data_IF_715571399653
#
_entry.id   IF_715571399653
#
_cell.length_a   1.000
_cell.length_b   1.000
_cell.length_c   1.000
_cell.angle_alpha   90.00
_cell.angle_beta   90.00
_cell.angle_gamma   90.00
#
_symmetry.space_group_name_H-M   'P 1'
#
loop_
_entity.id
_entity.type
_entity.pdbx_description
1 polymer ?
#
# COMPACT_ATOMS: atom_id res chain seq x y z
N UNK A 1 14.87 14.96 67.37
CA UNK A 1 13.39 14.80 66.85
C UNK A 1 13.15 16.00 66.36
N UNK A 2 12.68 15.42 64.70
CA UNK A 2 11.43 16.39 64.04
C UNK A 2 11.58 18.16 63.67
N UNK A 3 11.52 18.23 62.93
CA UNK A 3 10.37 19.68 62.12
C UNK A 3 11.34 20.74 61.80
N UNK A 4 11.74 20.49 60.88
CA UNK A 4 11.88 22.21 59.47
C UNK A 4 12.04 20.99 57.95
N UNK A 5 11.74 21.26 57.01
CA UNK A 5 10.76 22.33 56.13
C UNK A 5 9.97 21.94 55.51
N UNK A 6 8.90 22.46 55.45
CA UNK A 6 7.84 22.79 54.35
C UNK A 6 8.20 22.75 53.27
N UNK A 7 8.57 21.98 52.30
CA UNK A 7 8.76 21.84 50.68
C UNK A 7 8.32 20.88 50.29
N UNK A 8 6.87 20.35 50.76
CA UNK A 8 6.05 19.65 49.72
C UNK A 8 5.30 21.05 48.96
N UNK A 9 5.71 20.63 47.45
CA UNK A 9 5.13 21.61 46.71
C UNK A 9 6.56 22.25 45.86
N UNK A 10 6.91 20.96 44.85
CA UNK A 10 7.58 21.80 43.50
C UNK A 10 8.60 20.60 42.65
N UNK A 11 8.90 19.14 43.63
CA UNK A 11 9.26 18.15 42.39
C UNK A 11 8.18 17.32 42.18
N UNK A 12 6.96 17.29 42.18
CA UNK A 12 6.08 16.60 41.36
C UNK A 12 4.98 16.84 40.63
N UNK A 13 6.11 18.34 40.03
CA UNK A 13 5.65 18.81 38.49
C UNK A 13 7.28 18.17 37.59
N UNK A 14 7.02 17.14 37.24
CA UNK A 14 7.71 16.56 36.16
C UNK A 14 7.71 15.38 35.60
N UNK A 15 6.17 15.01 35.78
CA UNK A 15 5.15 14.34 35.45
C UNK A 15 3.51 14.56 34.77
N UNK A 16 4.21 15.22 33.68
CA UNK A 16 2.96 16.09 32.95
C UNK A 16 3.99 16.66 31.54
N UNK A 17 4.62 16.20 31.18
CA UNK A 17 5.33 16.29 29.40
C UNK A 17 4.99 14.82 28.74
N UNK A 18 3.92 14.05 28.67
CA UNK A 18 3.44 14.48 27.76
C UNK A 18 4.48 14.35 26.05
N UNK A 19 4.82 13.22 25.97
CA UNK A 19 5.16 12.81 24.53
C UNK A 19 3.92 12.71 23.71
N UNK A 20 3.77 13.30 23.50
CA UNK A 20 2.63 12.97 22.29
C UNK A 20 3.24 13.34 21.42
N UNK A 21 2.96 12.57 20.83
CA UNK A 21 3.00 12.20 19.15
C UNK A 21 4.38 12.44 18.08
N UNK A 22 5.33 11.76 18.33
CA UNK A 22 6.00 11.06 16.80
C UNK A 22 5.60 9.88 16.97
N UNK A 23 5.07 9.63 15.52
CA UNK A 23 4.46 9.95 14.50
C UNK A 23 2.87 9.94 14.35
N UNK A 24 2.25 10.06 13.94
CA UNK A 24 0.74 9.86 13.13
C UNK A 24 1.15 9.37 12.24
N UNK A 25 0.73 7.92 11.68
CA UNK A 25 0.68 7.37 10.29
C UNK A 25 0.39 8.28 9.81
N UNK A 26 1.63 8.90 8.40
CA UNK A 26 1.79 9.35 7.98
C UNK A 26 1.10 9.10 6.93
N UNK A 27 -0.22 9.66 6.36
CA UNK A 27 -0.62 9.21 5.65
C UNK A 27 -0.43 9.84 4.01
N UNK A 28 0.82 8.69 3.65
CA UNK A 28 1.68 9.26 2.63
C UNK A 28 0.74 8.68 1.54
N UNK A 29 0.02 9.40 0.81
CA UNK A 29 0.11 9.43 -0.40
C UNK A 29 1.78 9.33 -0.86
N UNK A 30 1.90 7.97 -1.26
CA UNK A 30 3.60 7.69 -1.94
C UNK A 30 4.40 8.61 -2.76
N UNK A 31 4.48 9.67 -2.64
CA UNK A 31 5.24 10.84 -3.71
C UNK A 31 5.49 9.48 -4.61
N UNK A 32 5.40 8.83 -5.89
CA UNK A 32 5.60 7.94 -6.26
C UNK A 32 6.46 8.85 -7.56
N UNK A 33 7.69 9.17 -7.59
CA UNK A 33 8.92 10.07 -8.66
C UNK A 33 9.54 9.07 -9.73
N UNK A 34 9.25 7.93 -9.03
CA UNK A 34 10.54 7.16 -10.37
C UNK A 34 9.66 5.65 -10.21
N UNK A 35 9.52 5.16 -11.66
CA UNK A 35 8.64 4.24 -11.71
C UNK A 35 9.87 3.09 -11.32
N UNK A 36 9.34 2.05 -11.26
CA UNK A 36 10.33 0.63 -11.00
C UNK A 36 10.73 0.25 -12.59
N UNK A 37 12.09 -0.19 -12.36
CA UNK A 37 12.91 -0.30 -13.65
C UNK A 37 12.30 -1.66 -14.21
N UNK A 38 12.03 -1.82 -15.77
CA UNK A 38 11.90 -2.97 -16.34
C UNK A 38 12.89 -4.21 -15.97
N UNK A 39 13.90 -4.49 -15.70
CA UNK A 39 14.73 -4.83 -14.98
C UNK A 39 14.17 -5.69 -14.26
N UNK A 40 14.05 -5.14 -12.94
CA UNK A 40 13.39 -5.42 -11.65
C UNK A 40 11.72 -5.95 -11.89
N UNK A 41 11.22 -5.58 -12.44
CA UNK A 41 9.77 -6.39 -12.85
C UNK A 41 10.20 -7.33 -13.50
N UNK A 42 11.06 -7.33 -14.34
CA UNK A 42 10.87 -8.71 -14.69
C UNK A 42 11.57 -9.81 -13.77
N UNK A 43 12.84 -9.83 -12.96
CA UNK A 43 13.27 -10.38 -12.17
C UNK A 43 11.90 -11.03 -11.24
N UNK A 44 11.12 -10.19 -10.48
CA UNK A 44 9.87 -9.94 -9.75
C UNK A 44 8.82 -11.42 -10.67
N UNK A 45 8.33 -10.85 -11.86
CA UNK A 45 7.47 -11.52 -12.79
C UNK A 45 8.12 -12.82 -13.42
N UNK A 46 8.99 -13.18 -13.12
CA UNK A 46 10.12 -14.56 -13.34
C UNK A 46 9.56 -15.05 -11.89
N UNK A 47 9.38 -15.09 -10.59
CA UNK A 47 9.10 -15.38 -9.90
C UNK A 47 7.37 -16.09 -9.78
N UNK A 48 6.53 -14.46 -10.26
CA UNK A 48 5.26 -14.86 -10.00
C UNK A 48 4.81 -16.19 -11.08
N UNK A 49 5.48 -16.49 -12.25
CA UNK A 49 4.92 -17.35 -13.21
C UNK A 49 5.33 -18.20 -12.91
N UNK A 50 6.40 -18.76 -12.00
CA UNK A 50 6.83 -20.36 -11.40
C UNK A 50 6.11 -20.73 -10.18
N UNK A 51 5.80 -19.73 -9.58
CA UNK A 51 4.44 -19.89 -8.49
C UNK A 51 3.41 -20.93 -8.93
N UNK A 52 3.01 -21.88 -8.40
CA UNK A 52 1.94 -22.83 -8.96
C UNK A 52 0.87 -22.37 -8.34
N UNK A 53 0.88 -21.52 -7.09
CA UNK A 53 -0.37 -21.79 -6.15
C UNK A 53 -0.87 -20.24 -5.85
N UNK A 54 -2.07 -19.93 -6.59
CA UNK A 54 -2.55 -18.56 -6.37
C UNK A 54 -2.46 -17.68 -5.31
N UNK A 55 -2.56 -18.48 -4.06
CA UNK A 55 -2.38 -18.04 -2.93
C UNK A 55 -0.65 -17.38 -2.59
N UNK A 56 -0.13 -17.88 -2.99
CA UNK A 56 1.14 -17.60 -3.16
C UNK A 56 1.81 -16.89 -3.84
N UNK A 57 1.09 -16.96 -5.26
CA UNK A 57 1.68 -15.67 -6.04
C UNK A 57 0.92 -14.34 -5.76
N UNK A 58 -0.18 -14.81 -5.31
CA UNK A 58 -1.19 -12.88 -4.84
C UNK A 58 0.25 -12.67 -3.11
N UNK A 59 0.20 -13.44 -2.00
CA UNK A 59 1.08 -13.00 -0.97
C UNK A 59 2.63 -12.70 -1.74
N UNK A 60 3.46 -12.79 -2.84
CA UNK A 60 4.27 -12.55 -3.56
C UNK A 60 4.09 -11.12 -4.01
N UNK A 61 2.93 -11.42 -5.05
CA UNK A 61 2.87 -10.11 -5.64
C UNK A 61 2.87 -8.97 -4.59
N UNK A 62 1.87 -9.01 -3.46
CA UNK A 62 1.34 -8.02 -2.55
C UNK A 62 2.49 -7.63 -2.21
N UNK A 63 3.66 -8.33 -1.20
CA UNK A 63 5.03 -8.13 -0.87
C UNK A 63 5.85 -7.32 -1.75
N UNK A 64 5.89 -7.43 -2.73
CA UNK A 64 6.37 -7.26 -3.89
C UNK A 64 6.22 -5.52 -4.15
N UNK A 65 5.33 -5.50 -4.08
CA UNK A 65 4.60 -3.99 -4.61
C UNK A 65 4.49 -3.25 -3.20
N UNK A 66 4.36 -3.96 -2.40
CA UNK A 66 4.76 -2.87 -0.77
C UNK A 66 6.33 -2.86 -0.83
N UNK A 67 6.85 -3.24 -1.34
CA UNK A 67 8.79 -3.32 -0.88
C UNK A 67 9.26 -2.28 -2.31
N UNK A 68 8.74 -2.37 -3.19
CA UNK A 68 9.29 -1.75 -4.32
C UNK A 68 8.79 -0.10 -3.79
N UNK A 69 7.02 -0.30 -4.52
CA UNK A 69 6.23 0.53 -4.64
C UNK A 69 6.62 0.77 -6.47
N UNK A 70 5.47 1.78 -6.84
CA UNK A 70 6.14 2.69 -7.90
C UNK A 70 5.91 1.88 -8.93
N UNK A 71 5.04 1.12 -8.96
CA UNK A 71 4.54 0.13 -10.23
C UNK A 71 4.48 1.40 -11.62
N UNK A 72 4.68 1.04 -12.63
CA UNK A 72 3.71 1.48 -14.39
C UNK A 72 2.55 0.99 -14.13
N UNK A 73 1.41 1.14 -14.49
CA UNK A 73 0.03 0.60 -14.56
C UNK A 73 -0.17 -0.65 -15.27
N UNK A 74 0.43 -0.33 -15.99
CA UNK A 74 1.20 -1.62 -17.43
C UNK A 74 2.28 -3.03 -16.70
N UNK A 75 2.48 -2.41 -15.82
CA UNK A 75 3.26 -3.68 -14.60
C UNK A 75 2.32 -4.21 -13.34
N UNK A 76 1.58 -3.42 -12.94
CA UNK A 76 0.30 -3.70 -12.61
C UNK A 76 -0.68 -4.74 -13.04
N UNK A 77 -1.03 -4.58 -14.84
CA UNK A 77 -2.07 -4.93 -15.44
C UNK A 77 -1.34 -6.42 -15.66
N UNK A 78 0.12 -6.55 -15.78
CA UNK A 78 0.73 -7.49 -16.26
C UNK A 78 0.54 -9.01 -15.05
N UNK A 79 0.77 -8.21 -13.43
CA UNK A 79 0.56 -8.73 -12.71
C UNK A 79 -0.71 -9.64 -11.71
N UNK A 80 -1.65 -8.67 -12.68
CA UNK A 80 -3.55 -8.55 -12.45
C UNK A 80 -3.21 -9.93 -13.14
N UNK A 81 -3.08 -10.02 -14.48
CA UNK A 81 -3.47 -11.09 -15.52
C UNK A 81 -2.51 -12.37 -15.31
N UNK A 82 -1.94 -12.74 -13.84
CA UNK A 82 -1.32 -14.01 -13.69
C UNK A 82 -1.98 -14.47 -12.75
N UNK A 83 -3.19 -13.69 -11.97
CA UNK A 83 -4.11 -14.47 -11.18
C UNK A 83 -5.27 -14.60 -11.76
N UNK A 84 -5.38 -16.22 -11.51
CA UNK A 84 -6.76 -16.56 -12.18
C UNK A 84 -7.74 -16.22 -11.11
N UNK A 85 -8.31 -15.98 -9.91
CA UNK A 85 -9.76 -15.38 -9.71
C UNK A 85 -9.74 -14.20 -9.60
N UNK A 86 -11.11 -13.57 -9.69
CA UNK A 86 -11.26 -12.06 -10.19
C UNK A 86 -11.14 -11.48 -8.99
N UNK A 87 -11.63 -12.39 -7.32
CA UNK A 87 -11.69 -11.57 -6.64
C UNK A 87 -10.05 -11.26 -6.08
N UNK A 88 -9.37 -12.30 -6.38
CA UNK A 88 -7.92 -11.55 -6.21
C UNK A 88 -7.02 -10.58 -7.13
N UNK A 89 -7.65 -11.19 -8.50
CA UNK A 89 -6.77 -9.49 -9.29
C UNK A 89 -7.83 -8.57 -8.91
N UNK A 90 -8.90 -8.14 -8.04
CA UNK A 90 -9.59 -6.98 -7.90
C UNK A 90 -8.84 -6.38 -6.28
N UNK A 91 -8.76 -7.77 -5.38
CA UNK A 91 -8.35 -6.94 -4.57
C UNK A 91 -6.41 -6.53 -4.39
N UNK A 92 -6.00 -7.51 -5.42
CA UNK A 92 -4.81 -7.10 -5.87
C UNK A 92 -4.92 -5.12 -6.73
N UNK A 93 -5.92 -5.47 -7.77
CA UNK A 93 -6.12 -3.93 -8.38
C UNK A 93 -6.41 -2.62 -6.95
N UNK A 94 -6.85 -2.72 -6.27
CA UNK A 94 -7.48 -2.22 -5.19
C UNK A 94 -5.91 -1.52 -4.51
N UNK A 95 -5.47 -2.24 -4.06
CA UNK A 95 -3.94 -2.12 -3.55
C UNK A 95 -2.71 -1.51 -4.39
N UNK A 96 -3.31 -1.90 -5.38
CA UNK A 96 -1.85 -1.43 -6.20
C UNK A 96 -2.35 0.32 -6.67
N UNK A 97 -3.47 0.51 -6.47
CA UNK A 97 -3.48 1.96 -6.64
C UNK A 97 -3.03 2.88 -6.10
N UNK A 98 -2.64 2.41 -4.84
CA UNK A 98 -1.51 3.26 -3.94
C UNK A 98 -0.18 3.51 -4.10
N UNK A 99 0.25 2.64 -5.20
CA UNK A 99 1.74 2.43 -5.29
C UNK A 99 1.70 2.77 -6.82
N UNK A 100 0.69 2.79 -7.58
CA UNK A 100 1.23 3.74 -8.80
C UNK A 100 2.08 4.66 -9.15
N UNK A 101 3.07 4.14 -10.11
CA UNK A 101 3.53 5.85 -10.92
C UNK A 101 2.91 6.52 -11.66
N UNK A 102 1.76 6.11 -12.01
CA UNK A 102 1.14 7.27 -13.29
C UNK A 102 -0.61 6.67 -12.95
N UNK A 103 -1.06 7.23 -11.76
CA UNK A 103 -2.64 6.69 -11.55
C UNK A 103 -3.65 7.35 -12.75
N UNK A 104 -3.47 7.99 -13.41
CA UNK A 104 -3.99 9.00 -14.75
C UNK A 104 -3.98 7.75 -15.68
N UNK A 105 -3.46 6.50 -15.48
CA UNK A 105 -3.32 5.37 -16.63
C UNK A 105 -4.50 4.30 -16.14
N UNK A 106 -5.21 4.47 -15.10
CA UNK A 106 -6.18 3.28 -14.18
C UNK A 106 -6.70 2.49 -14.58
N UNK A 107 -7.02 3.65 -15.71
CA UNK A 107 -8.80 3.07 -17.02
C UNK A 107 -7.97 1.49 -17.66
N UNK A 108 -6.57 1.31 -17.82
CA UNK A 108 -6.52 0.02 -18.10
C UNK A 108 -6.12 -1.28 -17.41
N UNK A 109 -6.22 -0.84 -16.20
CA UNK A 109 -6.36 -1.97 -14.81
C UNK A 109 -7.62 -2.21 -14.72
N UNK A 110 -8.44 -0.96 -14.98
CA UNK A 110 -10.23 -1.18 -15.11
C UNK A 110 -10.69 -2.03 -16.12
N UNK A 111 -9.91 -1.74 -17.31
CA UNK A 111 -10.80 -2.29 -18.09
C UNK A 111 -10.44 -4.17 -18.61
N UNK A 112 -9.67 -4.57 -17.33
CA UNK A 112 -9.13 -6.09 -17.39
C UNK A 112 -10.77 -6.97 -16.84
N UNK A 113 -11.43 -6.10 -16.48
CA UNK A 113 -12.67 -6.44 -15.98
C UNK A 113 -13.79 -6.90 -16.97
N UNK A 114 -13.92 -7.69 -16.91
CA UNK A 114 -15.68 -8.21 -18.02
C UNK A 114 -16.48 -8.05 -17.20
N UNK A 115 -16.73 -8.11 -15.97
CA UNK A 115 -18.07 -7.88 -15.36
C UNK A 115 -18.21 -6.39 -14.84
N UNK A 116 -19.28 -6.21 -15.13
CA UNK A 116 -19.52 -4.62 -15.18
C UNK A 116 -19.82 -4.62 -13.91
N UNK A 117 -20.28 -5.20 -13.05
CA UNK A 117 -20.29 -4.72 -11.51
C UNK A 117 -18.69 -4.67 -10.48
N UNK A 118 -17.81 -5.40 -11.13
CA UNK A 118 -16.34 -5.55 -10.47
C UNK A 118 -15.77 -4.09 -11.03
N UNK A 119 -16.49 -3.92 -12.79
CA UNK A 119 -15.64 -2.46 -12.68
C UNK A 119 -16.26 -1.55 -12.16
N UNK A 120 -17.28 -1.40 -11.93
CA UNK A 120 -18.81 -0.45 -10.96
C UNK A 120 -17.10 -0.38 -9.27
N UNK A 121 -16.88 -1.32 -8.71
CA UNK A 121 -16.39 -1.82 -7.66
C UNK A 121 -15.30 -0.93 -8.01
N UNK A 122 -14.47 -1.43 -8.88
CA UNK A 122 -12.94 -0.76 -8.70
C UNK A 122 -12.88 0.89 -9.11
N UNK A 123 -13.70 1.18 -9.87
CA UNK A 123 -14.21 2.73 -10.13
C UNK A 123 -14.80 3.92 -9.07
N UNK A 124 -15.56 3.09 -8.31
CA UNK A 124 -16.06 3.54 -7.20
C UNK A 124 -14.95 3.83 -5.95
N UNK A 125 -13.99 2.64 -5.80
CA UNK A 125 -13.25 3.04 -4.92
C UNK A 125 -11.63 3.49 -5.11
N UNK A 126 -11.32 3.79 -6.32
CA UNK A 126 -10.68 5.07 -6.78
C UNK A 126 -11.19 6.62 -6.89
N UNK A 127 -12.14 6.40 -7.28
CA UNK A 127 -12.96 8.14 -6.98
C UNK A 127 -13.11 8.84 -5.68
N UNK A 128 -12.77 7.28 -4.82
CA UNK A 128 -13.01 8.29 -3.36
C UNK A 128 -11.70 8.36 -2.65
N UNK A 129 -10.16 8.43 -3.95
CA UNK A 129 -9.41 8.40 -3.45
C UNK A 129 -8.33 9.41 -4.34
N UNK A 130 -9.52 9.91 -5.42
CA UNK A 130 -8.66 11.58 -6.15
C UNK A 130 -9.02 12.76 -4.68
#
# INVERSE_FOLDING_TARGET
>A
MQQITTTMMLTWVCLLSLEISGSGLQAYAQECKQPMSELVFNQHKQQLERESFEEDRMKMATTFIKQQKCMKVSQVKSVIKMLNFEDNQLAFAKLAYQFVHDPENYQEVIAIFTEAPTRKTLTRFISKRK
#
